data_IF_446533437741
#
_entry.id   IF_446533437741
#
_cell.length_a   1.000
_cell.length_b   1.000
_cell.length_c   1.000
_cell.angle_alpha   90.00
_cell.angle_beta   90.00
_cell.angle_gamma   90.00
#
_symmetry.space_group_name_H-M   'P 1'
#
loop_
_entity.id
_entity.type
_entity.pdbx_description
1 polymer ?
#
# COMPACT_ATOMS: atom_id res chain seq x y z
N UNK A 1 -28.22 16.64 6.75
CA UNK A 1 -27.14 16.48 7.69
C UNK A 1 -27.76 15.23 8.10
N UNK A 2 -28.66 15.12 8.91
CA UNK A 2 -29.68 13.89 9.85
C UNK A 2 -29.34 12.11 8.84
N UNK A 3 -29.75 12.71 7.97
CA UNK A 3 -30.40 10.98 6.99
C UNK A 3 -28.87 10.64 6.37
N UNK A 4 -27.74 11.75 5.99
CA UNK A 4 -26.57 10.94 5.78
C UNK A 4 -25.72 10.91 6.69
N UNK A 5 -25.86 11.07 7.72
CA UNK A 5 -24.71 10.42 9.52
C UNK A 5 -25.65 8.83 9.46
N UNK A 6 -27.15 8.56 9.02
CA UNK A 6 -27.76 7.59 9.26
C UNK A 6 -27.17 6.80 8.27
N UNK A 7 -26.99 6.73 6.89
CA UNK A 7 -26.84 6.44 6.06
C UNK A 7 -25.32 5.52 6.19
N UNK A 8 -24.54 6.62 6.80
CA UNK A 8 -22.60 6.31 6.92
C UNK A 8 -22.92 4.84 8.42
N UNK A 9 -23.63 4.86 8.91
CA UNK A 9 -23.87 4.44 10.13
C UNK A 9 -24.55 2.95 9.57
N UNK A 10 -25.31 3.04 8.74
CA UNK A 10 -25.65 1.61 7.99
C UNK A 10 -24.71 0.74 7.28
N UNK A 11 -23.86 1.98 6.61
CA UNK A 11 -22.95 1.04 5.89
C UNK A 11 -21.83 0.64 6.62
N UNK A 12 -21.83 0.74 7.84
CA UNK A 12 -20.74 0.46 8.89
C UNK A 12 -21.31 -0.90 9.21
N UNK A 13 -22.77 -0.47 9.86
CA UNK A 13 -23.28 -2.06 10.47
C UNK A 13 -23.44 -3.18 9.15
N UNK A 14 -23.47 -2.82 8.07
CA UNK A 14 -23.31 -3.61 6.99
C UNK A 14 -22.05 -4.63 7.05
N UNK A 15 -20.55 -3.66 7.08
CA UNK A 15 -19.76 -4.42 6.77
C UNK A 15 -19.35 -4.75 8.57
N UNK A 16 -19.86 -4.48 9.37
CA UNK A 16 -19.38 -5.37 10.29
C UNK A 16 -19.97 -6.58 10.43
N UNK A 17 -21.78 -6.59 9.93
CA UNK A 17 -22.53 -8.05 10.56
C UNK A 17 -22.68 -8.80 8.94
N UNK A 18 -21.76 -8.26 7.71
CA UNK A 18 -21.13 -8.84 6.78
C UNK A 18 -20.74 -9.99 6.43
N UNK A 19 -19.63 -10.19 7.84
CA UNK A 19 -18.68 -11.00 7.61
C UNK A 19 -17.14 -10.17 6.58
N UNK A 20 -17.70 -8.95 6.24
CA UNK A 20 -16.83 -8.33 5.56
C UNK A 20 -14.91 -7.81 6.95
N UNK A 21 -15.92 -7.30 7.72
CA UNK A 21 -15.19 -7.18 8.87
C UNK A 21 -13.78 -7.83 9.42
N UNK A 22 -14.76 -8.97 9.51
CA UNK A 22 -13.67 -10.44 9.31
C UNK A 22 -12.71 -10.72 8.74
N UNK A 23 -12.93 -10.45 7.41
CA UNK A 23 -12.26 -10.82 6.02
C UNK A 23 -10.97 -9.04 5.88
N UNK A 24 -11.63 -8.33 6.85
CA UNK A 24 -10.65 -7.21 6.96
C UNK A 24 -9.62 -7.07 7.46
N UNK A 25 -10.02 -7.41 9.03
CA UNK A 25 -8.68 -7.67 10.28
C UNK A 25 -7.86 -9.31 9.41
N UNK A 26 -8.35 -9.95 8.63
CA UNK A 26 -7.76 -10.78 8.29
C UNK A 26 -6.61 -10.24 7.11
N UNK A 27 -7.03 -9.26 6.24
CA UNK A 27 -6.03 -8.64 5.14
C UNK A 27 -5.17 -7.73 6.35
N UNK A 28 -5.52 -7.28 7.44
CA UNK A 28 -4.53 -6.08 7.87
C UNK A 28 -3.40 -7.22 8.90
N UNK A 29 -3.96 -8.37 9.13
CA UNK A 29 -3.29 -9.54 9.62
C UNK A 29 -1.93 -9.98 8.63
N UNK A 30 -2.44 -10.31 7.68
CA UNK A 30 -1.82 -10.87 6.62
C UNK A 30 -1.20 -9.94 5.94
N UNK A 31 -1.41 -8.81 5.57
CA UNK A 31 -0.25 -7.24 5.87
C UNK A 31 1.00 -7.39 6.49
N UNK A 32 0.57 -7.57 8.00
CA UNK A 32 1.65 -7.10 8.68
C UNK A 32 2.45 -8.76 8.75
N UNK A 33 1.98 -9.74 9.17
CA UNK A 33 2.50 -10.84 8.98
C UNK A 33 3.83 -10.83 7.48
N UNK A 34 2.91 -10.49 6.33
CA UNK A 34 3.91 -10.20 5.26
C UNK A 34 4.90 -9.21 5.14
N UNK A 35 4.82 -8.12 5.85
CA UNK A 35 5.92 -7.00 6.02
C UNK A 35 6.62 -7.13 6.98
N UNK A 36 6.24 -8.03 7.89
CA UNK A 36 7.56 -8.53 9.16
C UNK A 36 8.59 -9.64 8.72
N UNK A 37 7.49 -10.35 7.59
CA UNK A 37 8.55 -11.02 7.18
C UNK A 37 9.63 -11.08 5.88
N UNK A 38 8.74 -10.22 5.48
CA UNK A 38 9.60 -9.68 4.17
C UNK A 38 10.89 -8.87 4.49
N UNK A 39 10.38 -7.74 5.70
CA UNK A 39 11.73 -7.01 6.56
C UNK A 39 12.60 -8.25 6.97
N UNK A 40 12.34 -8.73 7.82
CA UNK A 40 13.51 -10.06 8.14
C UNK A 40 14.20 -10.55 7.54
N UNK A 41 13.64 -11.13 6.33
CA UNK A 41 14.07 -11.74 5.04
C UNK A 41 15.33 -10.88 4.25
N UNK A 42 14.99 -9.81 4.32
CA UNK A 42 15.72 -8.79 3.36
C UNK A 42 16.90 -8.25 4.57
N UNK A 43 16.49 -8.10 5.99
CA UNK A 43 17.85 -8.18 6.88
C UNK A 43 18.78 -9.36 7.03
N UNK A 44 18.23 -10.00 7.01
CA UNK A 44 19.02 -11.40 6.95
C UNK A 44 19.74 -11.59 5.82
N UNK A 45 19.13 -11.22 4.86
CA UNK A 45 19.77 -11.54 3.29
C UNK A 45 20.98 -10.48 2.91
N UNK A 46 20.69 -9.00 3.58
CA UNK A 46 21.73 -8.52 3.87
C UNK A 46 22.61 -8.06 4.78
N UNK A 47 22.64 -8.44 5.75
CA UNK A 47 23.91 -8.76 6.88
C UNK A 47 24.19 -9.89 6.20
N UNK A 48 24.15 -10.93 5.76
CA UNK A 48 24.62 -12.12 5.48
C UNK A 48 25.79 -11.71 4.13
N UNK A 49 25.06 -10.98 3.20
CA UNK A 49 25.68 -10.65 2.02
C UNK A 49 26.98 -9.28 2.13
N UNK A 50 26.64 -8.70 3.48
CA UNK A 50 28.01 -7.75 4.23
C UNK A 50 29.11 -9.27 4.80
N UNK A 51 28.25 -9.88 5.55
CA UNK A 51 29.35 -10.82 6.18
C UNK A 51 30.12 -11.73 5.39
N UNK A 52 29.71 -12.02 4.08
CA UNK A 52 30.43 -12.30 2.98
C UNK A 52 31.50 -11.56 2.97
N UNK A 53 31.19 -10.56 2.33
CA UNK A 53 32.33 -9.11 1.23
C UNK A 53 33.14 -9.24 2.32
N UNK A 54 32.66 -8.85 3.83
CA UNK A 54 34.02 -8.69 4.99
C UNK A 54 34.51 -9.54 4.99
N UNK A 55 34.55 -10.84 5.03
CA UNK A 55 35.17 -12.66 4.96
C UNK A 55 36.55 -12.24 3.30
N UNK A 56 35.80 -12.15 2.31
CA UNK A 56 36.36 -12.22 0.86
C UNK A 56 37.43 -11.16 1.32
N UNK A 57 37.15 -10.19 1.69
CA UNK A 57 38.05 -8.44 2.06
C UNK A 57 39.18 -9.49 3.65
N UNK A 58 38.63 -10.26 4.44
CA UNK A 58 40.13 -10.40 5.02
C UNK A 58 40.65 -11.48 4.47
N UNK A 59 40.19 -12.50 3.76
CA UNK A 59 40.89 -13.37 3.21
C UNK A 59 41.96 -12.67 2.09
N UNK A 60 41.73 -11.91 1.38
CA UNK A 60 42.40 -10.73 0.63
C UNK A 60 43.83 -10.00 1.52
N UNK A 61 43.56 -10.22 2.74
CA UNK A 61 44.55 -9.11 3.44
C UNK A 61 44.40 -8.11 3.72
N UNK A 62 43.01 -7.47 3.53
CA UNK A 62 42.64 -6.20 3.04
C UNK A 62 42.90 -5.11 4.15
N UNK A 63 43.16 -3.78 4.35
CA UNK A 63 43.07 -2.84 5.18
C UNK A 63 41.28 -2.99 5.69
N UNK A 64 40.81 -3.90 6.61
CA UNK A 64 38.93 -3.09 7.10
C UNK A 64 38.90 -2.04 7.39
N UNK A 65 39.81 -1.64 8.41
CA UNK A 65 39.55 -0.36 9.04
C UNK A 65 39.47 0.76 7.84
N UNK A 66 40.31 0.40 6.97
CA UNK A 66 40.81 1.79 5.96
C UNK A 66 39.26 1.53 5.01
N UNK A 67 39.08 0.33 4.28
CA UNK A 67 37.93 0.39 3.89
C UNK A 67 36.50 0.26 4.47
N UNK A 68 36.02 0.42 6.05
CA UNK A 68 34.96 0.51 6.50
C UNK A 68 34.93 2.25 6.63
N UNK A 69 36.31 2.82 6.33
CA UNK A 69 36.15 4.29 6.93
C UNK A 69 36.09 5.05 5.48
N UNK A 70 36.40 4.39 4.42
CA UNK A 70 36.08 5.10 3.26
C UNK A 70 34.61 5.13 2.67
N UNK A 71 34.20 6.48 2.46
CA UNK A 71 33.07 6.03 1.57
C UNK A 71 32.44 5.54 0.31
N UNK A 72 31.24 4.88 0.20
CA UNK A 72 31.23 3.90 -1.01
C UNK A 72 30.78 4.95 -2.06
N UNK A 73 31.34 5.35 -2.96
CA UNK A 73 30.50 6.20 -4.35
C UNK A 73 30.19 4.90 -5.44
N UNK A 74 28.57 4.96 -5.59
CA UNK A 74 27.80 4.27 -6.54
C UNK A 74 27.85 5.43 -7.39
N UNK A 75 28.60 4.82 -8.79
CA UNK A 75 28.92 5.51 -10.15
C UNK A 75 27.87 4.43 -11.37
N UNK A 76 27.19 5.13 -12.49
CA UNK A 76 26.40 4.44 -13.31
C UNK A 76 25.01 4.37 -13.55
N UNK A 77 24.30 3.79 -14.07
CA UNK A 77 23.07 3.71 -14.76
C UNK A 77 22.32 2.67 -13.61
N UNK A 78 21.16 2.93 -12.91
CA UNK A 78 20.25 1.84 -12.75
C UNK A 78 20.81 0.40 -13.06
N UNK A 79 20.60 0.36 -13.79
CA UNK A 79 21.16 -1.08 -14.52
C UNK A 79 22.33 -1.91 -14.46
N UNK A 80 23.72 -1.14 -14.38
CA UNK A 80 24.66 -1.30 -13.83
C UNK A 80 25.49 -0.29 -13.62
N UNK A 81 25.83 -0.55 -12.28
CA UNK A 81 26.10 0.39 -11.11
C UNK A 81 27.81 -0.14 -10.75
N UNK A 82 28.69 1.02 -10.81
CA UNK A 82 30.05 0.60 -10.46
C UNK A 82 30.21 0.91 -9.15
N UNK A 83 30.60 0.13 -7.89
CA UNK A 83 30.49 0.56 -6.44
C UNK A 83 32.15 0.20 -6.07
N UNK A 84 32.64 1.71 -5.92
CA UNK A 84 34.05 2.15 -5.65
C UNK A 84 34.91 0.90 -4.39
N UNK A 85 33.75 0.88 -3.34
CA UNK A 85 33.99 0.48 -1.85
C UNK A 85 32.67 -0.33 -1.74
N UNK A 86 32.86 -1.81 -2.03
CA UNK A 86 31.39 -2.98 -1.87
C UNK A 86 31.09 -3.42 -0.23
N UNK A 87 32.63 -3.08 0.56
CA UNK A 87 32.56 -3.69 1.83
C UNK A 87 31.97 -2.75 2.92
N UNK A 88 31.92 -1.38 2.53
CA UNK A 88 31.57 -0.15 3.04
C UNK A 88 30.12 0.56 2.07
N UNK A 89 29.74 -0.01 1.10
CA UNK A 89 28.17 -0.13 0.53
C UNK A 89 27.33 -1.31 1.20
N UNK A 90 27.94 -2.36 1.45
CA UNK A 90 27.01 -3.98 2.27
C UNK A 90 26.92 -3.49 3.21
N UNK A 91 27.48 -2.84 4.25
CA UNK A 91 27.65 -2.38 5.67
C UNK A 91 25.91 -1.21 5.59
N UNK A 92 26.62 0.02 4.63
CA UNK A 92 25.38 0.61 5.12
C UNK A 92 24.13 -0.19 4.35
N UNK A 93 23.94 -0.78 3.69
CA UNK A 93 22.58 -1.51 3.32
C UNK A 93 22.10 -1.85 4.38
N UNK A 94 22.86 -3.43 5.08
CA UNK A 94 22.45 -4.20 5.99
C UNK A 94 22.35 -3.09 6.89
N UNK A 95 22.79 -2.10 7.88
CA UNK A 95 22.75 -1.05 8.82
C UNK A 95 21.14 -0.52 8.62
N UNK A 96 20.80 0.11 7.02
CA UNK A 96 19.50 0.80 6.76
C UNK A 96 18.47 -0.30 6.91
N UNK A 97 18.96 -1.85 6.83
CA UNK A 97 17.89 -2.64 6.55
C UNK A 97 17.70 -3.58 7.83
N UNK A 98 18.48 -2.97 9.18
CA UNK A 98 18.04 -3.14 9.86
C UNK A 98 16.97 -2.54 11.23
N UNK A 99 17.12 -0.99 10.43
CA UNK A 99 15.69 -0.16 10.77
C UNK A 99 14.39 -0.57 10.48
N UNK A 100 14.51 -1.49 9.15
CA UNK A 100 13.13 -1.78 9.22
C UNK A 100 12.38 -2.55 9.59
N UNK A 101 13.35 -3.31 10.99
CA UNK A 101 12.29 -4.34 11.75
C UNK A 101 12.07 -3.67 12.97
N UNK A 102 12.12 -2.13 13.12
CA UNK A 102 12.31 -2.06 14.45
C UNK A 102 11.06 -0.61 14.26
N UNK A 103 10.54 -0.71 15.39
CA UNK A 103 9.29 0.93 15.39
C UNK A 103 8.90 1.54 14.39
N UNK A 104 9.29 2.94 14.03
CA UNK A 104 8.33 3.59 12.78
C UNK A 104 8.47 2.95 11.69
N UNK A 105 10.45 2.21 11.23
CA UNK A 105 10.61 1.89 10.00
C UNK A 105 10.05 0.36 9.66
N UNK A 106 9.49 -0.02 10.72
CA UNK A 106 8.60 -1.15 10.44
C UNK A 106 7.40 -0.80 9.88
N UNK A 107 6.80 -0.02 10.26
CA UNK A 107 5.54 1.23 9.96
C UNK A 107 5.39 1.26 8.79
N UNK A 108 6.62 2.15 8.73
CA UNK A 108 6.76 2.44 7.06
C UNK A 108 7.54 1.91 6.11
N UNK A 109 7.77 0.54 6.28
CA UNK A 109 8.39 -0.30 5.49
C UNK A 109 7.24 -1.43 4.90
N UNK A 110 6.48 -1.66 5.96
CA UNK A 110 4.91 -2.04 6.15
C UNK A 110 4.04 -1.29 4.83
N UNK A 111 3.88 -0.21 5.07
CA UNK A 111 3.01 0.41 4.52
C UNK A 111 3.23 0.92 3.57
N UNK A 112 4.62 1.29 2.94
CA UNK A 112 5.18 0.93 1.57
C UNK A 112 4.81 0.03 1.15
N UNK A 113 5.28 -1.18 0.87
CA UNK A 113 4.62 -2.46 0.67
C UNK A 113 3.56 -2.39 0.27
N UNK A 114 2.93 -2.26 0.98
CA UNK A 114 1.44 -2.52 1.34
C UNK A 114 0.54 -1.49 0.40
N UNK A 115 1.14 -0.14 0.18
CA UNK A 115 0.41 0.40 -0.95
C UNK A 115 0.74 0.27 -2.13
N UNK A 116 1.76 -0.92 -2.67
CA UNK A 116 1.70 -0.97 -4.13
C UNK A 116 1.34 -2.54 -4.21
N UNK A 117 1.27 -3.44 -2.75
CA UNK A 117 0.74 -4.31 -3.59
C UNK A 117 -0.83 -4.98 -2.80
N UNK A 118 -0.99 -4.39 -1.77
CA UNK A 118 -2.24 -4.88 -0.74
C UNK A 118 -3.01 -3.92 -1.12
N UNK A 119 -2.90 -2.68 -0.48
CA UNK A 119 -4.49 -1.61 -0.75
C UNK A 119 -4.74 -2.02 -1.91
N UNK A 120 -4.30 -1.49 -3.43
CA UNK A 120 -4.77 -1.57 -4.50
C UNK A 120 -6.15 -2.60 -4.72
N UNK A 121 -5.75 -4.30 -4.57
CA UNK A 121 -6.76 -4.98 -4.70
C UNK A 121 -7.52 -4.70 -2.85
N UNK A 122 -7.33 -4.47 -2.16
CA UNK A 122 -8.51 -5.02 -1.18
C UNK A 122 -9.40 -3.59 -1.75
N UNK A 123 -8.58 -2.20 -1.75
CA UNK A 123 -9.44 -1.53 -1.88
C UNK A 123 -10.78 -1.97 -3.17
N UNK A 124 -9.93 -1.87 -4.17
CA UNK A 124 -10.78 -2.12 -5.70
C UNK A 124 -11.90 -3.63 -4.84
N UNK A 125 -11.77 -4.64 -4.59
CA UNK A 125 -12.74 -5.43 -3.82
C UNK A 125 -13.63 -4.63 -2.93
N UNK A 126 -13.35 -4.17 -1.69
CA UNK A 126 -14.11 -3.24 -0.79
C UNK A 126 -15.34 -2.50 -1.80
N UNK A 127 -14.67 -1.56 -2.90
CA UNK A 127 -15.72 -1.04 -3.62
C UNK A 127 -16.54 -1.50 -4.35
N UNK A 128 -16.05 -2.63 -5.05
CA UNK A 128 -17.30 -3.91 -5.87
C UNK A 128 -18.01 -4.27 -4.97
N UNK A 129 -17.60 -4.96 -3.91
CA UNK A 129 -18.25 -5.21 -2.86
C UNK A 129 -19.73 -4.32 -2.18
N UNK A 130 -18.92 -3.34 -2.04
CA UNK A 130 -20.08 -1.89 -1.36
C UNK A 130 -21.05 -1.52 -2.60
N UNK A 131 -21.03 -1.37 -3.89
CA UNK A 131 -21.44 -1.22 -5.18
C UNK A 131 -22.44 -2.09 -4.93
N UNK A 132 -22.50 -3.57 -4.63
CA UNK A 132 -23.54 -4.32 -5.50
C UNK A 132 -24.18 -4.88 -3.92
N UNK A 133 -24.09 -4.85 -3.03
CA UNK A 133 -24.81 -5.59 -1.75
C UNK A 133 -25.82 -5.37 -1.92
N UNK A 134 -26.34 -3.60 -1.84
CA UNK A 134 -27.77 -3.27 -2.06
C UNK A 134 -28.69 -4.11 -2.94
N UNK A 135 -27.69 -3.77 -3.96
CA UNK A 135 -28.91 -4.47 -5.21
C UNK A 135 -28.75 -5.81 -5.15
N UNK A 136 -28.22 -6.71 -4.48
CA UNK A 136 -27.75 -8.31 -4.15
C UNK A 136 -29.06 -8.44 -3.05
N UNK A 137 -29.08 -7.68 -1.96
CA UNK A 137 -29.76 -8.10 -1.08
C UNK A 137 -31.58 -7.10 -1.15
N UNK A 138 -31.50 -6.65 -2.17
CA UNK A 138 -32.90 -5.79 -2.23
C UNK A 138 -33.05 -4.63 -1.20
N UNK A 139 -32.28 -4.03 -0.42
CA UNK A 139 -32.47 -3.22 0.31
C UNK A 139 -31.94 -1.53 -0.18
N UNK A 140 -32.03 -1.82 -1.88
CA UNK A 140 -32.25 -0.41 -2.24
C UNK A 140 -33.69 0.14 -2.63
N UNK A 141 -34.21 -0.88 -2.78
CA UNK A 141 -35.44 -0.40 -2.81
C UNK A 141 -36.50 0.36 -1.50
N UNK A 142 -36.05 -0.46 -0.56
CA UNK A 142 -36.64 0.41 0.88
C UNK A 142 -35.37 1.30 1.47
N UNK A 143 -34.27 1.65 0.97
CA UNK A 143 -33.25 2.81 1.38
C UNK A 143 -33.46 3.99 0.94
N UNK A 144 -33.96 3.72 -0.59
CA UNK A 144 -33.95 5.04 -1.88
C UNK A 144 -35.21 5.93 -1.77
N UNK A 145 -36.31 5.40 -1.10
CA UNK A 145 -37.18 6.22 -0.79
C UNK A 145 -36.77 6.99 0.82
N UNK A 146 -36.24 6.55 1.67
CA UNK A 146 -36.41 7.17 2.93
C UNK A 146 -34.99 8.18 2.68
N UNK A 147 -33.76 8.37 2.33
CA UNK A 147 -32.54 8.38 2.12
C UNK A 147 -32.43 9.73 0.71
N UNK A 148 -33.22 9.31 -0.03
CA UNK A 148 -33.25 9.85 -1.62
C UNK A 148 -31.41 8.88 -1.94
N UNK A 149 -31.32 9.49 -3.78
CA UNK A 149 -30.36 8.44 -3.97
C UNK A 149 -29.27 9.08 -4.02
N UNK A 150 -29.21 10.93 -4.01
CA UNK A 150 -27.51 11.55 -3.32
C UNK A 150 -27.21 11.06 -2.33
N UNK A 151 -28.43 10.77 -1.28
CA UNK A 151 -28.00 10.16 0.41
C UNK A 151 -27.50 8.93 -0.41
N UNK A 152 -27.56 8.06 -0.88
CA UNK A 152 -27.60 6.71 -0.97
C UNK A 152 -26.17 6.39 -1.62
N UNK A 153 -25.77 7.18 -2.76
CA UNK A 153 -24.62 6.95 -3.68
C UNK A 153 -23.18 7.64 -2.65
N UNK A 154 -24.25 8.93 -2.34
CA UNK A 154 -22.94 10.01 -1.74
C UNK A 154 -22.22 9.45 -0.40
N UNK A 155 -23.00 8.53 0.41
CA UNK A 155 -22.94 7.84 1.44
C UNK A 155 -21.49 6.96 1.45
N UNK A 156 -21.55 5.97 0.09
CA UNK A 156 -20.54 5.12 0.14
C UNK A 156 -19.18 5.46 -0.27
N UNK A 157 -18.47 6.25 -0.99
CA UNK A 157 -17.15 6.85 -1.32
C UNK A 157 -17.03 7.14 0.01
N UNK A 158 -17.45 7.88 0.90
CA UNK A 158 -16.93 8.52 2.22
C UNK A 158 -16.87 7.22 3.60
N UNK A 159 -17.85 6.07 3.06
CA UNK A 159 -17.84 5.04 3.92
C UNK A 159 -16.52 4.23 3.32
N UNK A 160 -16.31 4.10 2.15
CA UNK A 160 -14.96 3.33 1.72
C UNK A 160 -13.73 3.84 2.34
N UNK A 161 -13.62 5.28 2.34
CA UNK A 161 -12.92 6.14 3.02
C UNK A 161 -12.16 5.86 3.96
N UNK A 162 -13.49 6.20 4.82
CA UNK A 162 -13.49 6.24 6.36
C UNK A 162 -12.78 4.15 6.40
N UNK A 163 -13.19 3.53 5.80
CA UNK A 163 -12.93 1.53 5.62
C UNK A 163 -11.16 1.69 5.70
N UNK A 164 -11.03 2.28 4.69
CA UNK A 164 -9.34 2.04 3.91
C UNK A 164 -8.26 3.37 4.82
N UNK A 165 -9.23 4.03 5.38
CA UNK A 165 -8.39 5.05 6.88
C UNK A 165 -8.19 3.75 7.94
N UNK A 166 -9.01 3.31 8.15
CA UNK A 166 -9.18 2.62 9.56
C UNK A 166 -8.34 0.90 9.11
N UNK A 167 -8.07 0.60 8.01
CA UNK A 167 -7.51 -0.25 7.31
C UNK A 167 -6.20 -0.29 7.64
N UNK A 168 -5.62 0.71 7.22
CA UNK A 168 -4.30 1.63 7.61
C UNK A 168 -3.51 1.80 8.51
N UNK A 169 -4.63 2.32 9.35
CA UNK A 169 -4.24 2.22 10.84
C UNK A 169 -4.20 1.57 11.82
N UNK A 170 -4.97 0.03 11.51
CA UNK A 170 -5.08 -0.81 11.96
C UNK A 170 -3.66 -1.64 11.41
N UNK A 171 -3.38 -1.85 9.91
CA UNK A 171 -1.86 -2.03 9.56
C UNK A 171 -0.69 -1.48 10.47
N UNK A 172 -0.82 -0.02 10.57
CA UNK A 172 0.66 0.51 11.24
C UNK A 172 0.40 0.08 12.21
N UNK A 173 -0.35 0.00 13.20
CA UNK A 173 -0.51 -0.61 14.69
C UNK A 173 -0.12 -2.16 14.71
N UNK A 174 -0.70 -2.95 14.16
CA UNK A 174 0.02 -4.40 14.02
C UNK A 174 1.21 -4.43 13.47
N UNK A 175 1.97 -3.70 12.36
CA UNK A 175 3.38 -3.85 12.30
C UNK A 175 4.18 -3.37 13.11
N UNK A 176 3.80 -1.55 14.22
CA UNK A 176 4.66 -1.85 15.24
C UNK A 176 4.49 -2.03 16.26
N UNK A 177 3.17 -3.29 16.74
CA UNK A 177 3.56 -4.33 17.37
C UNK A 177 4.69 -5.31 17.09
N UNK A 178 4.41 -5.86 15.85
CA UNK A 178 5.34 -7.25 15.20
C UNK A 178 6.76 -6.65 15.16
N UNK A 179 6.80 -5.26 15.30
CA UNK A 179 8.24 -4.92 15.33
C UNK A 179 8.73 -5.16 16.88
N UNK A 180 7.88 -5.49 17.70
CA UNK A 180 8.65 -6.27 19.29
C UNK A 180 9.03 -7.59 18.87
N UNK A 181 9.16 -8.17 18.33
CA UNK A 181 8.91 -9.63 17.99
C UNK A 181 10.05 -9.61 16.91
N UNK A 182 10.14 -8.75 15.70
CA UNK A 182 11.28 -8.75 14.63
C UNK A 182 12.77 -8.32 14.86
N UNK A 183 12.01 -7.00 15.62
CA UNK A 183 13.39 -5.81 16.26
C UNK A 183 14.67 -6.94 16.64
N UNK A 184 14.25 -7.76 18.01
CA UNK A 184 15.37 -8.40 18.64
C UNK A 184 16.03 -9.62 18.31
N UNK A 185 14.97 -9.98 17.18
CA UNK A 185 15.52 -11.24 16.01
C UNK A 185 16.72 -10.38 14.87
N UNK A 186 16.51 -9.47 14.38
CA UNK A 186 16.98 -8.69 13.79
C UNK A 186 18.93 -8.86 14.50
N UNK A 187 18.45 -8.06 15.72
CA UNK A 187 19.31 -6.92 16.64
C UNK A 187 20.16 -8.40 16.94
N UNK A 188 19.64 -9.58 17.20
CA UNK A 188 20.37 -11.17 17.31
C UNK A 188 21.55 -11.31 16.47
N UNK A 189 20.90 -11.07 15.15
CA UNK A 189 21.44 -11.61 14.14
C UNK A 189 22.38 -10.37 13.37
N UNK A 190 22.29 -9.22 13.67
CA UNK A 190 23.59 -8.24 13.47
C UNK A 190 24.35 -7.57 14.75
N UNK A 191 24.56 -8.07 15.64
CA UNK A 191 24.68 -7.90 17.02
C UNK A 191 26.33 -7.10 16.81
N UNK A 192 27.07 -7.25 15.97
CA UNK A 192 28.13 -6.74 15.74
C UNK A 192 28.24 -5.17 14.91
N UNK A 193 26.89 -5.24 14.07
CA UNK A 193 26.35 -3.90 13.07
C UNK A 193 26.28 -2.50 14.33
N UNK A 194 25.40 -3.09 15.49
CA UNK A 194 24.48 -1.63 16.34
C UNK A 194 25.20 -0.61 16.18
N UNK A 195 26.99 -0.40 16.35
CA UNK A 195 27.30 1.00 16.11
C UNK A 195 26.83 1.77 15.15
N UNK A 196 26.41 1.00 14.28
CA UNK A 196 26.35 1.85 12.46
C UNK A 196 25.38 1.90 12.18
N UNK A 197 24.06 1.86 13.04
CA UNK A 197 22.94 1.76 12.29
C UNK A 197 22.22 3.23 12.60
N UNK A 198 21.96 3.53 11.08
CA UNK A 198 21.39 4.61 11.00
C UNK A 198 20.21 5.13 12.13
N UNK A 199 19.60 6.82 12.10
CA UNK A 199 18.06 6.92 12.46
C UNK A 199 17.43 6.25 11.24
N UNK A 200 16.56 5.93 12.18
CA UNK A 200 15.16 5.28 11.11
C UNK A 200 14.22 6.10 10.20
N UNK A 201 13.38 5.93 9.76
CA UNK A 201 12.59 7.36 8.75
C UNK A 201 11.51 8.13 10.43
N UNK A 202 11.57 9.25 9.74
CA UNK A 202 11.19 10.02 10.68
C UNK A 202 9.38 10.23 10.87
N UNK A 203 8.91 10.49 11.77
CA UNK A 203 7.47 10.28 12.21
C UNK A 203 6.88 11.15 11.03
N UNK A 204 6.96 12.41 10.59
CA UNK A 204 6.49 12.81 9.32
C UNK A 204 6.76 11.80 8.49
N UNK A 205 7.41 11.29 8.19
CA UNK A 205 7.78 10.52 6.59
C UNK A 205 6.91 9.48 6.65
N UNK A 206 6.96 9.13 7.86
CA UNK A 206 5.86 7.63 8.00
C UNK A 206 4.40 8.50 8.18
N UNK A 207 4.09 9.52 8.76
CA UNK A 207 2.87 9.91 8.82
C UNK A 207 2.45 10.13 7.69
N UNK A 208 3.13 10.53 6.36
CA UNK A 208 3.05 10.40 4.61
C UNK A 208 3.00 9.33 4.28
N UNK A 209 3.54 8.27 4.16
CA UNK A 209 3.17 7.13 3.45
C UNK A 209 2.24 6.41 4.09
N UNK A 210 1.79 6.99 5.50
CA UNK A 210 0.19 6.52 5.56
C UNK A 210 -0.74 7.08 4.81
N UNK A 211 -0.53 8.73 4.80
CA UNK A 211 -1.46 9.50 3.92
C UNK A 211 -1.90 9.21 2.63
N UNK A 212 -0.53 8.51 1.51
CA UNK A 212 -0.46 7.61 0.52
C UNK A 212 -1.21 6.35 0.51
N UNK A 213 -0.91 5.85 1.35
CA UNK A 213 -1.74 4.56 1.97
C UNK A 213 -2.97 4.61 1.45
N UNK A 214 -3.66 5.63 2.74
CA UNK A 214 -5.02 6.21 2.28
C UNK A 214 -5.96 6.16 1.13
N UNK A 215 -4.44 7.70 0.45
CA UNK A 215 -5.15 7.77 -0.65
C UNK A 215 -5.20 6.97 -1.77
N UNK A 216 -3.95 5.90 -1.99
CA UNK A 216 -3.90 4.91 -2.84
C UNK A 216 -4.90 3.82 -3.05
N UNK A 217 -5.64 3.47 -1.22
CA UNK A 217 -6.36 2.50 -1.16
C UNK A 217 -8.00 3.11 -1.37
N UNK A 218 -7.94 4.40 -1.37
CA UNK A 218 -9.34 4.77 -1.63
C UNK A 218 -9.54 5.41 -3.31
N UNK A 219 -8.45 5.37 -3.94
CA UNK A 219 -8.23 5.70 -5.58
C UNK A 219 -8.96 4.31 -5.71
N UNK A 220 -7.97 3.11 -5.09
CA UNK A 220 -8.87 2.08 -6.01
C UNK A 220 -10.23 1.14 -5.42
N UNK A 221 -10.28 1.53 -3.82
CA UNK A 221 -11.75 1.31 -3.67
C UNK A 221 -12.41 2.35 -4.71
N UNK A 222 -13.11 3.28 -4.84
CA UNK A 222 -13.12 4.28 -5.91
C UNK A 222 -13.79 3.76 -6.82
N UNK A 223 -12.42 3.11 -7.67
CA UNK A 223 -12.42 2.49 -8.69
C UNK A 223 -13.27 1.30 -8.38
N UNK A 224 -13.07 0.35 -8.04
CA UNK A 224 -14.02 -0.59 -7.71
C UNK A 224 -15.31 -0.52 -7.63
N UNK A 225 -15.76 0.83 -6.71
CA UNK A 225 -17.23 1.17 -6.67
C UNK A 225 -17.77 1.72 -7.83
N UNK A 226 -17.10 2.19 -8.93
CA UNK A 226 -17.56 2.79 -10.34
C UNK A 226 -17.37 1.11 -11.30
N UNK A 227 -16.39 0.50 -11.02
CA UNK A 227 -16.42 -0.78 -11.94
C UNK A 227 -17.99 -1.92 -11.29
N UNK A 228 -17.97 -2.00 -10.00
CA UNK A 228 -18.58 -2.66 -9.66
C UNK A 228 -20.10 -1.86 -9.57
N UNK A 229 -20.24 -1.05 -9.97
CA UNK A 229 -21.66 -0.53 -10.16
C UNK A 229 -21.85 -0.64 -11.87
N UNK A 230 -21.00 -0.10 -12.89
CA UNK A 230 -21.14 -1.01 -13.99
C UNK A 230 -21.38 -1.62 -14.55
N UNK A 231 -20.86 -3.19 -14.13
CA UNK A 231 -20.32 -4.45 -14.17
C UNK A 231 -21.81 -5.06 -13.59
N UNK A 232 -22.05 -4.80 -12.28
CA UNK A 232 -22.64 -6.00 -10.81
C UNK A 232 -21.92 -7.06 -10.93
N UNK A 233 -20.89 -8.06 -11.58
CA UNK A 233 -20.41 -9.05 -11.62
C UNK A 233 -19.37 -8.70 -10.75
N UNK A 234 -19.46 -9.33 -9.44
CA UNK A 234 -18.17 -9.13 -8.30
C UNK A 234 -16.78 -10.24 -8.74
N UNK A 235 -17.21 -11.22 -8.61
CA UNK A 235 -15.88 -12.33 -9.25
C UNK A 235 -15.18 -11.85 -10.44
N UNK A 236 -15.92 -11.63 -11.48
CA UNK A 236 -15.23 -11.21 -13.11
C UNK A 236 -14.78 -10.27 -12.73
N UNK A 237 -15.05 -9.06 -12.39
CA UNK A 237 -14.03 -7.78 -12.15
C UNK A 237 -13.01 -7.95 -11.45
N UNK A 238 -13.56 -8.69 -9.87
CA UNK A 238 -12.29 -8.76 -9.29
C UNK A 238 -11.27 -9.43 -9.62
N UNK A 239 -11.01 -10.71 -10.35
CA UNK A 239 -10.45 -12.07 -10.99
C UNK A 239 -9.63 -10.64 -12.37
N UNK A 240 -10.58 -10.15 -13.11
CA UNK A 240 -10.03 -9.69 -13.99
C UNK A 240 -9.00 -8.27 -13.60
N UNK A 241 -9.36 -7.51 -12.81
CA UNK A 241 -8.68 -6.58 -12.20
C UNK A 241 -7.04 -7.29 -11.48
N UNK A 242 -7.24 -8.41 -10.52
CA UNK A 242 -5.96 -8.78 -9.84
C UNK A 242 -5.19 -9.36 -11.28
N UNK A 243 -5.95 -9.87 -12.24
CA UNK A 243 -4.30 -10.80 -13.37
C UNK A 243 -4.05 -9.11 -14.50
N UNK A 244 -5.44 -8.46 -14.54
CA UNK A 244 -4.88 -7.02 -14.99
C UNK A 244 -3.86 -6.36 -14.53
N UNK A 245 -4.11 -6.54 -12.63
CA UNK A 245 -2.82 -5.54 -12.29
C UNK A 245 -1.75 -5.95 -11.71
N UNK A 246 -0.97 -7.83 -11.21
CA UNK A 246 -0.27 -8.22 -10.98
C UNK A 246 0.05 -8.78 -12.24
N UNK A 247 -0.41 -9.15 -13.43
CA UNK A 247 0.58 -9.88 -14.17
C UNK A 247 0.38 -9.24 -15.72
N UNK A 248 0.05 -8.37 -15.82
CA UNK A 248 0.43 -7.05 -16.88
C UNK A 248 1.68 -6.24 -16.66
N UNK A 249 2.55 -6.11 -17.66
CA UNK A 249 3.76 -5.32 -17.05
C UNK A 249 3.00 -3.81 -17.30
N UNK A 250 3.58 -2.65 -16.74
CA UNK A 250 3.36 -1.48 -16.67
C UNK A 250 3.82 -0.84 -18.28
N UNK A 251 2.37 -0.22 -18.50
CA UNK A 251 2.03 -0.42 -20.16
C UNK A 251 3.13 1.31 -20.70
N UNK A 252 3.32 1.80 -18.96
CA UNK A 252 4.36 3.37 -20.15
C UNK A 252 4.22 4.18 -18.85
N UNK A 253 4.57 5.88 -19.33
CA UNK A 253 4.86 6.23 -18.04
C UNK A 253 3.37 6.95 -17.34
N UNK A 254 2.03 6.52 -18.27
CA UNK A 254 1.18 7.06 -17.93
C UNK A 254 0.17 6.12 -16.99
N UNK A 255 0.90 4.84 -17.17
CA UNK A 255 -0.10 3.59 -16.45
C UNK A 255 -0.57 3.97 -14.88
N UNK A 256 -1.31 4.02 -14.90
CA UNK A 256 -1.89 4.67 -13.25
C UNK A 256 -1.84 3.97 -12.01
N UNK A 257 -0.65 2.46 -12.12
CA UNK A 257 -0.01 1.98 -11.53
C UNK A 257 1.03 2.63 -11.39
N UNK A 258 2.39 3.04 -12.16
CA UNK A 258 3.10 3.96 -12.08
C UNK A 258 2.74 5.27 -11.91
N UNK A 259 1.78 5.93 -11.42
CA UNK A 259 1.19 7.18 -10.44
C UNK A 259 1.64 6.51 -8.90
N UNK A 260 1.12 5.51 -8.54
CA UNK A 260 1.55 4.79 -7.20
C UNK A 260 3.36 5.24 -6.70
N UNK A 261 4.38 4.61 -7.61
CA UNK A 261 5.59 4.93 -7.51
C UNK A 261 5.98 6.31 -7.76
N UNK A 262 5.46 7.19 -8.58
CA UNK A 262 6.14 8.45 -8.91
C UNK A 262 5.23 9.51 -7.84
N UNK A 263 4.16 9.06 -7.37
CA UNK A 263 3.52 10.02 -5.99
C UNK A 263 4.40 10.15 -4.64
N UNK A 264 5.18 8.58 -5.02
CA UNK A 264 5.73 8.25 -3.35
C UNK A 264 7.07 8.51 -4.11
N UNK A 265 7.60 9.53 -4.78
CA UNK A 265 9.03 9.47 -5.19
C UNK A 265 9.49 10.39 -4.13
N UNK A 266 11.04 9.56 -3.25
CA UNK A 266 11.79 10.42 -1.73
C UNK A 266 11.01 10.00 -1.08
N UNK A 267 9.62 9.83 -1.01
CA UNK A 267 8.76 9.97 0.48
C UNK A 267 8.38 7.74 0.70
N UNK A 268 8.38 7.04 -0.08
CA UNK A 268 8.65 5.85 0.29
C UNK A 268 9.58 5.14 1.07
N UNK A 269 9.27 4.25 2.03
CA UNK A 269 10.71 3.96 2.28
C UNK A 269 10.84 2.33 2.67
N UNK A 270 11.75 2.22 1.25
CA UNK A 270 12.03 0.66 0.54
C UNK A 270 13.43 0.71 1.27
N UNK A 271 14.37 -0.36 1.78
CA UNK A 271 15.19 -0.84 1.87
C UNK A 271 15.43 -1.87 1.58
N UNK A 272 16.80 -2.26 0.72
CA UNK A 272 17.04 -3.26 -0.16
C UNK A 272 16.92 -3.63 -1.32
N UNK A 273 16.02 -4.68 -1.89
CA UNK A 273 16.41 -5.11 -3.12
C UNK A 273 15.19 -4.85 -3.90
N UNK A 274 14.39 -4.60 -3.23
CA UNK A 274 12.90 -3.67 -4.33
C UNK A 274 12.96 -2.03 -3.90
N UNK A 275 13.16 -1.87 -4.65
CA UNK A 275 12.70 -0.62 -4.83
C UNK A 275 11.93 0.30 -6.00
N UNK A 276 10.52 0.43 -6.41
CA UNK A 276 10.13 0.56 -7.04
C UNK A 276 10.02 1.77 -7.46
N UNK A 277 10.74 1.73 -9.12
CA UNK A 277 10.87 3.05 -9.26
C UNK A 277 9.89 3.39 -10.73
N UNK A 278 9.24 5.02 -10.47
CA UNK A 278 8.53 5.29 -11.50
C UNK A 278 9.11 5.18 -13.00
N UNK A 279 8.54 4.69 -13.99
CA UNK A 279 8.56 5.27 -15.57
C UNK A 279 8.49 6.56 -16.03
N UNK A 280 9.85 7.02 -16.61
CA UNK A 280 9.41 8.35 -17.48
C UNK A 280 10.46 9.27 -15.83
N UNK A 281 9.97 10.22 -16.95
CA UNK A 281 10.83 11.70 -16.36
C UNK A 281 9.18 12.28 -15.98
N UNK A 282 8.66 11.84 -14.97
CA UNK A 282 7.07 12.87 -14.80
C UNK A 282 7.31 13.32 -13.02
N UNK A 283 6.75 14.75 -13.46
CA UNK A 283 6.70 15.55 -11.96
C UNK A 283 5.94 14.26 -10.49
N UNK A 284 6.26 14.20 -9.59
CA UNK A 284 5.75 13.64 -8.89
C UNK A 284 4.36 14.43 -8.50
N UNK A 285 4.14 15.51 -8.47
CA UNK A 285 2.68 16.24 -7.73
C UNK A 285 1.93 16.20 -9.51
N UNK A 286 2.47 15.93 -10.31
CA UNK A 286 1.54 14.81 -11.32
C UNK A 286 0.96 14.11 -10.98
N UNK A 287 2.04 12.87 -10.73
CA UNK A 287 1.11 11.74 -10.19
C UNK A 287 0.19 11.54 -9.25
N UNK A 288 0.23 12.62 -8.03
CA UNK A 288 -0.64 12.45 -7.20
C UNK A 288 -2.13 13.57 -7.36
N UNK A 289 -1.60 14.49 -8.59
CA UNK A 289 -2.60 14.99 -9.17
C UNK A 289 -3.93 14.04 -10.00
N UNK A 290 -3.06 12.99 -10.89
CA UNK A 290 -3.66 12.17 -11.33
C UNK A 290 -4.56 11.57 -10.81
N UNK A 291 -3.90 11.16 -9.68
CA UNK A 291 -4.77 9.63 -8.52
C UNK A 291 -5.75 10.39 -8.25
N UNK A 292 -6.18 11.81 -7.48
CA UNK A 292 -6.78 12.50 -6.90
C UNK A 292 -8.28 12.46 -8.49
N UNK A 293 -7.56 12.92 -9.23
CA UNK A 293 -8.54 13.63 -10.34
C UNK A 293 -8.92 11.89 -10.91
N UNK A 294 -8.23 11.05 -11.09
CA UNK A 294 -9.51 9.87 -11.25
C UNK A 294 -9.97 9.08 -10.20
N UNK A 295 -9.71 9.15 -8.81
CA UNK A 295 -10.35 9.06 -7.82
C UNK A 295 -11.82 10.11 -7.31
N UNK A 296 -12.16 11.32 -8.13
CA UNK A 296 -13.24 12.26 -8.01
C UNK A 296 -14.00 11.57 -9.14
N UNK A 297 -13.01 11.51 -10.15
CA UNK A 297 -13.96 11.14 -11.55
C UNK A 297 -14.98 9.66 -11.57
N UNK A 298 -14.11 8.77 -10.80
CA UNK A 298 -14.82 7.56 -10.22
C UNK A 298 -16.03 7.59 -9.57
N UNK A 299 -15.88 7.82 -8.26
CA UNK A 299 -16.34 8.49 -7.36
C UNK A 299 -17.96 9.25 -7.93
N UNK A 300 -17.35 10.70 -8.71
CA UNK A 300 -18.60 11.11 -9.46
C UNK A 300 -19.34 10.37 -10.76
N UNK A 301 -19.07 9.69 -11.21
CA UNK A 301 -19.68 8.51 -12.39
C UNK A 301 -20.11 7.72 -11.84
N UNK A 302 -19.94 6.74 -10.57
CA UNK A 302 -20.55 5.96 -9.95
C UNK A 302 -22.09 6.66 -9.85
N UNK A 303 -21.88 7.81 -9.24
CA UNK A 303 -23.18 8.49 -8.36
C UNK A 303 -24.07 9.01 -9.36
N UNK A 304 -23.62 9.24 -10.63
CA UNK A 304 -24.04 9.88 -11.92
C UNK A 304 -24.98 7.97 -12.60
N UNK A 305 -23.92 6.81 -12.71
CA UNK A 305 -24.76 5.23 -12.96
C UNK A 305 -25.98 4.91 -12.13
N UNK A 306 -25.71 5.56 -10.70
CA UNK A 306 -26.66 4.72 -9.86
C UNK A 306 -27.80 5.66 -10.13
N UNK A 307 -27.79 6.99 -10.49
CA UNK A 307 -28.80 8.26 -10.40
C UNK A 307 -29.73 7.84 -12.00
N UNK A 308 -29.20 7.20 -12.87
CA UNK A 308 -29.83 7.12 -14.32
C UNK A 308 -30.53 5.75 -13.74
N UNK A 309 -30.03 4.79 -13.25
CA UNK A 309 -30.38 3.41 -13.66
C UNK A 309 -31.73 3.47 -12.69
N UNK A 310 -31.97 4.03 -11.40
CA UNK A 310 -33.30 3.75 -10.55
C UNK A 310 -33.95 4.71 -11.59
N UNK A 311 -33.82 5.61 -12.71
CA UNK A 311 -35.23 5.99 -13.57
C UNK A 311 -35.77 5.26 -14.63
N UNK A 312 -34.82 4.19 -14.69
CA UNK A 312 -35.16 2.73 -15.51
C UNK A 312 -36.08 2.01 -14.28
N UNK A 313 -37.02 2.13 -15.59
CA UNK A 313 -38.43 0.88 -14.88
C UNK A 313 -37.78 -0.29 -14.89
N UNK A 314 -38.03 -1.24 -14.14
CA UNK A 314 -37.64 -2.42 -13.31
C UNK A 314 -38.34 -3.12 -14.71
N UNK A 315 -37.76 -3.44 -15.43
CA UNK A 315 -37.38 -4.41 -16.82
C UNK A 315 -36.98 -6.37 -16.31
N UNK A 316 -37.93 -6.63 -15.24
CA UNK A 316 -37.67 -7.60 -14.63
C UNK A 316 -38.53 -7.99 -13.73
N UNK A 317 -39.79 -9.03 -14.88
CA UNK A 317 -40.55 -9.85 -14.19
C UNK A 317 -39.50 -11.10 -14.38
#
# INVERSE_FOLDING_TARGET
MRNMLQEIRREFRWVINSGLALALVGAAIAIVISGAAAGTSSTFSLVSQFEHTLSVFQENGEDIAKALSTPAEVTGAATQQNISNPLRYDLDRATEALTQTTGLGAIASTLSLSTFIFFPLIGFALGIFTATHDTKSGSIAFRWPQSGIRGVAGTKPVALFAIIAALVVLSAAGSGIASLITGPLAEEEASTLGAFIPPGPSVARTLTIGMLAVLIGTVSAWFGLFVGVATRNRAFTLVAFALAYYLLPMLGPWDLRNMIPLAGTDIFYFVGQFTPFALGELDPALGLGILIGFALFCAGTAVLIWHYRARLPNTAQ
#
